data_IF_073072709263
#
_entry.id   IF_073072709263
#
_cell.length_a   1.000
_cell.length_b   1.000
_cell.length_c   1.000
_cell.angle_alpha   90.00
_cell.angle_beta   90.00
_cell.angle_gamma   90.00
#
_symmetry.space_group_name_H-M   'P 1'
#
loop_
_entity.id
_entity.type
_entity.pdbx_description
1 polymer ?
#
# COMPACT_ATOMS: atom_id res chain seq x y z
N UNK A 1 1.64 19.63 -24.89
CA UNK A 1 1.79 18.77 -25.38
C UNK A 1 1.85 17.69 -24.15
N UNK A 2 1.27 17.60 -23.00
CA UNK A 2 1.62 16.30 -21.69
C UNK A 2 2.05 15.43 -22.16
N UNK A 3 2.92 14.85 -21.90
CA UNK A 3 3.25 13.57 -22.26
C UNK A 3 2.81 12.84 -20.50
N UNK A 4 1.54 12.24 -20.86
CA UNK A 4 1.24 11.26 -19.89
C UNK A 4 2.54 10.29 -19.78
N UNK A 5 3.17 10.62 -19.04
CA UNK A 5 3.64 9.67 -18.53
C UNK A 5 3.02 8.67 -17.31
N UNK A 6 2.97 7.51 -18.34
CA UNK A 6 2.57 6.59 -17.35
C UNK A 6 3.95 5.82 -16.70
N UNK A 7 3.39 6.00 -15.31
CA UNK A 7 4.46 5.54 -14.33
C UNK A 7 4.06 4.36 -13.03
N UNK A 8 4.56 3.33 -13.96
CA UNK A 8 4.55 1.95 -13.64
C UNK A 8 4.13 2.23 -11.64
N UNK A 9 3.51 1.66 -11.45
CA UNK A 9 3.53 1.31 -9.75
C UNK A 9 4.66 -0.32 -9.61
N UNK A 10 4.97 0.11 -8.45
CA UNK A 10 5.70 -1.20 -8.14
C UNK A 10 5.62 -1.33 -6.59
N UNK A 11 5.24 -2.77 -6.29
CA UNK A 11 4.82 -3.01 -5.57
C UNK A 11 5.36 -3.90 -4.18
N UNK A 12 6.59 -4.04 -3.56
CA UNK A 12 7.23 -5.34 -2.53
C UNK A 12 6.34 -5.94 -1.47
N UNK A 13 5.58 -6.72 -1.74
CA UNK A 13 5.01 -7.62 -0.70
C UNK A 13 5.67 -8.76 0.29
N UNK A 14 6.81 -7.78 1.27
CA UNK A 14 7.35 -8.75 2.15
C UNK A 14 6.71 -9.41 3.40
N UNK A 15 6.60 -10.10 3.89
CA UNK A 15 6.26 -11.34 4.85
C UNK A 15 6.06 -10.10 6.36
N UNK A 16 6.84 -9.36 6.39
CA UNK A 16 6.83 -8.26 7.81
C UNK A 16 6.64 -6.73 7.29
N UNK A 17 6.69 -6.32 6.11
CA UNK A 17 6.92 -5.20 5.32
C UNK A 17 6.09 -5.33 4.35
N UNK A 18 5.21 -4.87 3.76
CA UNK A 18 4.83 -4.23 2.67
C UNK A 18 5.44 -2.66 2.01
N UNK A 19 5.71 -2.55 0.93
CA UNK A 19 6.59 -1.27 0.24
C UNK A 19 5.76 -1.11 -1.02
N UNK A 20 5.12 0.20 -1.21
CA UNK A 20 4.53 0.50 -2.38
C UNK A 20 4.97 1.81 -2.99
N UNK A 21 4.96 2.32 -4.42
CA UNK A 21 6.03 3.39 -4.70
C UNK A 21 5.92 3.22 -6.35
N UNK A 22 6.34 4.39 -7.21
CA UNK A 22 6.15 4.54 -8.25
C UNK A 22 7.22 4.53 -9.41
N UNK A 23 7.30 3.94 -10.30
CA UNK A 23 8.70 3.53 -10.96
C UNK A 23 9.40 5.40 -10.99
N UNK A 24 10.71 5.14 -10.78
CA UNK A 24 11.58 6.34 -10.98
C UNK A 24 12.01 7.60 -9.66
N UNK A 25 11.50 7.36 -8.84
CA UNK A 25 11.17 7.78 -7.10
C UNK A 25 12.46 7.05 -6.17
N UNK A 26 13.34 7.80 -6.06
CA UNK A 26 14.34 7.47 -5.09
C UNK A 26 14.06 6.44 -4.09
N UNK A 27 12.95 6.81 -3.20
CA UNK A 27 12.69 6.01 -2.29
C UNK A 27 10.83 5.75 -2.28
N UNK A 28 10.29 4.43 -1.59
CA UNK A 28 8.93 3.88 -1.61
C UNK A 28 8.10 4.90 -0.92
N UNK A 29 6.93 5.47 -1.25
CA UNK A 29 6.19 6.28 -0.01
C UNK A 29 5.26 6.03 0.43
N UNK A 30 4.76 4.59 0.36
CA UNK A 30 4.32 3.89 1.40
C UNK A 30 4.93 2.53 1.77
N UNK A 31 4.92 2.70 3.49
CA UNK A 31 5.79 1.39 3.77
C UNK A 31 4.80 1.27 4.88
N UNK A 32 4.33 -0.07 5.20
CA UNK A 32 3.32 -0.26 5.69
C UNK A 32 3.44 -1.71 6.42
N UNK A 33 3.07 -2.06 7.47
CA UNK A 33 3.01 -3.61 8.22
C UNK A 33 2.75 -4.35 7.56
N UNK A 34 2.67 -5.49 7.48
CA UNK A 34 2.15 -6.24 6.69
C UNK A 34 1.42 -7.15 7.62
N UNK A 35 1.72 -7.20 8.93
CA UNK A 35 0.60 -7.51 10.00
C UNK A 35 -0.48 -6.70 10.03
N UNK A 36 -1.64 -7.02 10.34
CA UNK A 36 -3.24 -6.55 10.81
C UNK A 36 -3.96 -6.80 11.62
N UNK A 37 -4.53 -5.86 12.45
CA UNK A 37 -5.66 -6.00 13.61
C UNK A 37 -6.91 -6.78 13.43
N UNK A 38 -7.24 -7.86 13.80
CA UNK A 38 -8.53 -8.30 14.31
C UNK A 38 -8.87 -7.92 15.24
N UNK A 39 -10.24 -7.11 15.02
CA UNK A 39 -10.84 -6.28 15.97
C UNK A 39 -12.00 -7.71 16.48
N UNK A 40 -12.01 -7.26 18.25
CA UNK A 40 -13.05 -8.41 18.62
C UNK A 40 -13.81 -8.88 18.26
N UNK A 41 -14.70 -7.26 16.77
CA UNK A 41 -15.77 -7.63 15.97
C UNK A 41 -15.72 -8.62 14.96
N UNK A 42 -14.25 -8.77 14.78
CA UNK A 42 -13.78 -9.36 13.79
C UNK A 42 -13.32 -8.31 11.98
N UNK A 43 -13.74 -6.96 12.33
CA UNK A 43 -13.12 -6.34 11.49
C UNK A 43 -11.68 -6.48 11.44
N UNK A 44 -10.70 -5.97 9.91
CA UNK A 44 -9.87 -6.15 9.75
C UNK A 44 -9.04 -4.69 9.33
N UNK A 45 -8.30 -4.21 10.22
CA UNK A 45 -7.40 -2.69 10.12
C UNK A 45 -6.10 -2.99 9.95
N UNK A 46 -5.59 -2.34 8.82
CA UNK A 46 -4.21 -2.16 8.44
C UNK A 46 -3.69 -0.71 8.56
N UNK A 47 -2.21 -1.01 8.51
CA UNK A 47 -1.16 0.04 8.81
C UNK A 47 -0.67 0.40 10.29
N UNK A 48 0.00 1.19 10.05
CA UNK A 48 0.77 1.40 11.38
C UNK A 48 -0.09 1.60 13.07
N UNK A 49 -1.13 2.57 12.34
CA UNK A 49 -1.47 3.57 13.34
C UNK A 49 -2.91 2.26 14.21
N UNK A 50 -3.41 0.90 13.11
CA UNK A 50 -3.86 0.01 13.43
C UNK A 50 -3.45 -0.86 14.66
N UNK A 51 -1.69 -1.13 14.11
CA UNK A 51 -1.07 -2.02 14.88
C UNK A 51 -0.70 -1.05 16.48
N UNK A 52 -1.02 -0.23 16.49
CA UNK A 52 -0.36 0.56 17.53
C UNK A 52 -1.45 1.10 18.43
N UNK A 53 -2.55 0.97 18.09
CA UNK A 53 -3.17 1.29 19.24
C UNK A 53 -3.89 0.42 19.60
N UNK A 54 -3.81 0.11 20.98
CA UNK A 54 -4.22 -0.94 21.90
C UNK A 54 -5.42 -0.68 21.75
N UNK A 55 -6.69 -1.81 21.79
CA UNK A 55 -7.47 -2.50 21.58
C UNK A 55 -8.17 -3.53 22.32
N UNK A 56 -9.18 -3.31 23.15
CA UNK A 56 -9.48 -4.89 23.88
C UNK A 56 -9.91 -5.58 23.53
N UNK A 57 -9.44 -7.20 23.37
CA UNK A 57 -10.03 -7.76 22.75
C UNK A 57 -9.31 -7.84 21.06
N UNK A 58 -8.59 -7.24 20.62
CA UNK A 58 -7.84 -7.40 19.49
C UNK A 58 -6.71 -8.43 19.47
N UNK A 59 -6.74 -9.00 18.30
CA UNK A 59 -5.35 -9.80 17.84
C UNK A 59 -4.83 -9.12 16.73
N UNK A 60 -3.28 -9.19 16.73
CA UNK A 60 -2.51 -9.50 15.12
C UNK A 60 -2.36 -10.64 14.85
N UNK A 61 -2.56 -10.62 13.65
CA UNK A 61 -2.54 -12.13 12.45
C UNK A 61 -1.53 -10.85 11.61
N UNK A 62 -0.91 -12.26 10.87
CA UNK A 62 -0.28 -11.89 9.51
C UNK A 62 -0.70 -12.82 8.22
N UNK A 63 -1.15 -12.61 7.30
CA UNK A 63 -1.72 -13.30 5.95
C UNK A 63 -0.84 -13.91 5.62
N UNK A 64 1.02 -14.15 5.62
CA UNK A 64 1.56 -15.15 5.27
C UNK A 64 1.87 -16.17 6.55
N UNK A 65 2.21 -17.09 6.07
CA UNK A 65 3.34 -18.25 6.24
C UNK A 65 4.58 -18.32 6.89
N UNK A 66 5.40 -18.83 7.75
CA UNK A 66 6.95 -18.92 8.62
C UNK A 66 7.77 -18.68 7.40
N UNK A 67 7.26 -19.62 6.02
CA UNK A 67 7.99 -19.53 4.90
C UNK A 67 8.25 -18.14 4.34
N UNK A 68 7.18 -17.01 4.86
CA UNK A 68 7.14 -15.66 3.77
C UNK A 68 6.18 -16.45 2.44
N UNK A 69 4.96 -17.18 2.28
CA UNK A 69 4.64 -17.58 1.28
C UNK A 69 2.98 -17.22 1.49
N UNK A 70 1.98 -16.49 0.73
CA UNK A 70 0.73 -16.15 1.51
C UNK A 70 -0.63 -17.30 1.54
N UNK A 71 -0.53 -17.18 2.70
CA UNK A 71 -1.48 -18.43 3.29
C UNK A 71 -3.58 -17.62 3.21
N UNK A 72 -3.41 -16.46 3.54
CA UNK A 72 -4.75 -15.58 3.44
C UNK A 72 -4.49 -14.55 2.66
N UNK A 73 -4.92 -15.49 1.02
CA UNK A 73 -5.10 -13.90 -0.27
C UNK A 73 -6.14 -13.05 0.27
N UNK A 74 -6.92 -12.97 0.63
CA UNK A 74 -8.09 -12.45 0.44
C UNK A 74 -7.81 -11.23 1.41
N UNK A 75 -6.97 -11.34 2.76
CA UNK A 75 -6.49 -10.64 3.13
C UNK A 75 -5.33 -9.68 2.59
N UNK A 76 -4.12 -10.71 2.28
CA UNK A 76 -3.06 -9.73 1.62
C UNK A 76 -3.55 -9.39 0.47
N UNK A 77 -4.25 -9.63 -0.78
CA UNK A 77 -5.02 -8.57 -1.66
C UNK A 77 -5.22 -7.33 -0.81
N UNK A 78 -6.48 -7.11 -0.01
CA UNK A 78 -6.56 -5.80 0.76
C UNK A 78 -5.94 -4.99 1.29
N UNK A 79 -4.77 -5.82 1.62
CA UNK A 79 -3.64 -5.12 2.36
C UNK A 79 -2.37 -4.44 1.40
N UNK A 80 -2.38 -5.30 -0.02
CA UNK A 80 -1.86 -4.81 -1.21
C UNK A 80 -2.55 -3.58 -1.81
N UNK A 81 -3.62 -3.30 -1.92
CA UNK A 81 -4.93 -2.61 -2.54
C UNK A 81 -4.46 -1.04 -1.51
N UNK A 82 -4.81 -1.74 0.08
CA UNK A 82 -4.31 -0.41 1.07
C UNK A 82 -3.28 -0.17 1.16
N UNK A 83 -2.19 -0.68 0.41
CA UNK A 83 -1.00 -0.07 0.76
C UNK A 83 -1.14 0.60 -0.66
N UNK A 84 -1.06 0.70 -2.12
CA UNK A 84 -1.07 1.35 -3.07
C UNK A 84 -2.16 2.23 -3.15
N UNK A 85 -3.38 2.22 -3.10
CA UNK A 85 -4.47 3.04 -2.89
C UNK A 85 -5.10 4.22 -1.98
N UNK A 86 -4.66 3.83 -0.59
CA UNK A 86 -5.08 4.83 0.97
C UNK A 86 -3.47 5.49 0.76
N UNK A 87 -2.21 4.37 0.77
CA UNK A 87 -1.40 5.22 1.32
C UNK A 87 -0.23 5.85 0.34
N UNK A 88 -0.62 5.21 -0.90
CA UNK A 88 0.57 6.06 -2.22
C UNK A 88 -0.05 6.85 -2.68
N UNK A 89 -1.25 7.11 -2.47
CA UNK A 89 -2.49 7.67 -3.12
C UNK A 89 -3.31 8.62 -2.67
N UNK A 90 -3.66 8.63 -2.05
CA UNK A 90 -4.92 8.71 -0.11
C UNK A 90 -4.38 9.75 -0.17
N UNK A 91 -5.18 10.67 0.64
CA UNK A 91 -5.18 12.14 1.56
C UNK A 91 -3.92 11.42 2.83
N UNK A 92 -3.07 11.82 3.28
CA UNK A 92 -2.33 11.70 4.05
C UNK A 92 -2.85 11.95 5.61
N UNK A 93 -2.81 10.57 5.96
CA UNK A 93 -4.11 10.17 6.66
C UNK A 93 -3.26 10.53 8.19
N UNK A 94 -1.93 11.35 8.11
CA UNK A 94 -1.72 12.03 9.19
C UNK A 94 -1.07 13.57 8.68
N UNK A 95 -1.16 14.21 9.05
CA UNK A 95 -0.74 15.72 8.68
C UNK A 95 0.29 15.31 9.78
N UNK A 96 1.51 16.42 9.08
CA UNK A 96 2.57 16.09 9.85
C UNK A 96 2.27 16.59 11.28
N UNK A 97 2.66 16.26 12.40
CA UNK A 97 1.84 16.01 13.89
C UNK A 97 2.69 17.64 14.11
N UNK A 98 2.18 18.52 14.25
CA UNK A 98 2.00 19.74 14.82
C UNK A 98 2.63 19.56 16.50
N UNK A 99 3.43 19.19 16.84
CA UNK A 99 4.12 19.41 17.79
C UNK A 99 3.64 20.12 18.70
N UNK A 100 2.72 19.97 19.65
CA UNK A 100 1.65 21.09 19.92
C UNK A 100 2.58 22.07 21.49
N UNK A 101 3.71 21.84 20.97
CA UNK A 101 4.83 22.74 21.81
C UNK A 101 5.25 24.14 21.21
N UNK A 102 4.47 24.53 20.36
CA UNK A 102 5.09 25.73 19.34
C UNK A 102 3.92 26.40 18.44
N UNK A 103 2.81 25.97 18.73
CA UNK A 103 1.87 27.21 18.00
C UNK A 103 0.96 28.08 19.24
N UNK A 104 1.33 28.90 19.61
CA UNK A 104 0.94 29.64 20.18
C UNK A 104 -0.79 30.70 19.69
N UNK A 105 -0.98 30.05 18.58
CA UNK A 105 -2.03 31.35 17.82
C UNK A 105 -3.22 30.46 16.91
N UNK A 106 -3.60 29.25 17.37
CA UNK A 106 -4.69 28.48 17.38
C UNK A 106 -6.09 28.67 18.47
N UNK A 107 -6.23 29.51 18.79
CA UNK A 107 -7.45 29.79 19.38
C UNK A 107 -7.81 31.23 19.03
N UNK A 108 -8.67 30.96 17.96
CA UNK A 108 -10.00 31.38 17.37
C UNK A 108 -10.38 30.84 16.08
N UNK A 109 -11.48 30.29 15.80
CA UNK A 109 -12.83 30.27 15.14
C UNK A 109 -13.48 28.54 14.95
N UNK A 110 -13.75 28.16 16.02
CA UNK A 110 -15.03 27.05 16.02
C UNK A 110 -16.57 28.12 15.48
N UNK A 111 -17.05 28.30 14.39
CA UNK A 111 -18.17 28.56 14.07
C UNK A 111 -18.36 28.59 12.81
N UNK A 112 -18.69 27.59 12.08
CA UNK A 112 -18.91 27.58 10.90
C UNK A 112 -19.67 26.19 10.68
N UNK A 113 -20.83 26.23 10.63
CA UNK A 113 -21.64 25.23 10.22
C UNK A 113 -21.60 25.02 8.70
N UNK A 114 -20.87 23.73 8.27
CA UNK A 114 -20.88 23.32 6.47
C UNK A 114 -21.38 22.26 7.27
N UNK A 115 -22.26 21.72 6.52
CA UNK A 115 -23.03 20.70 6.23
C UNK A 115 -22.30 19.85 4.81
N UNK A 116 -21.10 19.34 4.88
CA UNK A 116 -20.23 18.69 3.89
C UNK A 116 -20.99 17.46 3.87
N UNK A 117 -21.57 16.69 2.61
CA UNK A 117 -21.96 15.85 2.69
C UNK A 117 -20.91 15.05 2.10
N UNK A 118 -20.93 14.14 3.47
CA UNK A 118 -19.84 12.91 3.77
C UNK A 118 -20.06 11.96 2.66
N UNK A 119 -21.23 11.92 1.78
CA UNK A 119 -21.23 10.98 1.31
C UNK A 119 -21.02 10.79 -0.50
N UNK A 120 -21.19 11.87 -1.06
CA UNK A 120 -20.28 12.29 -2.63
C UNK A 120 -18.95 12.43 -2.14
N UNK A 121 -18.05 12.80 -1.42
CA UNK A 121 -16.57 12.58 -0.89
C UNK A 121 -16.18 11.14 -1.00
N UNK A 122 -16.88 10.25 -0.16
CA UNK A 122 -16.59 8.67 -0.06
C UNK A 122 -16.50 8.27 -1.44
N UNK A 123 -17.66 8.47 -2.60
CA UNK A 123 -17.61 7.74 -3.12
C UNK A 123 -16.91 8.33 -4.35
N UNK A 124 -16.43 9.48 -4.69
CA UNK A 124 -14.92 9.82 -5.58
C UNK A 124 -13.78 9.27 -5.06
N UNK A 125 -13.62 9.65 -3.74
CA UNK A 125 -12.67 8.53 -2.99
C UNK A 125 -12.38 7.35 -3.78
N UNK A 126 -13.38 6.12 -3.80
CA UNK A 126 -13.21 4.99 -4.08
C UNK A 126 -13.04 5.24 -5.58
N UNK A 127 -13.69 5.62 -6.09
CA UNK A 127 -13.67 5.55 -7.84
C UNK A 127 -12.36 5.92 -8.58
N UNK A 128 -11.51 7.13 -8.10
CA UNK A 128 -10.26 7.50 -8.34
C UNK A 128 -9.22 6.35 -7.36
N UNK A 129 -9.64 5.55 -6.06
CA UNK A 129 -8.67 4.72 -5.68
C UNK A 129 -8.72 3.13 -6.71
N UNK A 130 -9.70 2.65 -7.04
CA UNK A 130 -10.40 1.81 -8.33
C UNK A 130 -9.29 2.15 -9.38
N UNK A 131 -8.96 2.97 -9.83
CA UNK A 131 -8.51 3.67 -11.36
C UNK A 131 -7.00 3.55 -11.25
N UNK A 132 -6.26 4.01 -9.98
CA UNK A 132 -4.79 3.52 -10.13
C UNK A 132 -4.67 2.43 -10.03
N UNK A 133 -5.04 1.15 -10.12
CA UNK A 133 -4.45 -0.01 -10.62
C UNK A 133 -4.79 -0.16 -11.67
N UNK A 134 -6.20 0.68 -12.16
CA UNK A 134 -6.37 0.31 -13.55
C UNK A 134 -5.60 1.13 -14.82
N UNK A 135 -4.89 2.04 -14.23
CA UNK A 135 -4.48 2.96 -15.33
C UNK A 135 -2.77 2.99 -15.31
N UNK A 136 -2.20 2.19 -14.26
CA UNK A 136 -1.03 2.13 -14.41
C UNK A 136 -0.32 0.40 -14.52
N UNK A 137 0.91 0.28 -15.44
CA UNK A 137 1.35 -1.02 -14.90
C UNK A 137 1.74 -1.19 -13.60
N UNK A 138 1.48 -2.67 -13.46
CA UNK A 138 2.29 -3.01 -12.34
C UNK A 138 2.96 -3.69 -12.10
N UNK A 139 4.45 -3.38 -11.50
CA UNK A 139 5.58 -4.68 -10.82
C UNK A 139 5.66 -4.90 -9.86
N UNK A 140 5.38 -5.83 -9.62
CA UNK A 140 5.38 -6.82 -8.25
C UNK A 140 6.55 -7.65 -7.70
N UNK A 141 7.13 -7.98 -6.35
CA UNK A 141 8.67 -8.42 -6.19
C UNK A 141 7.70 -9.89 -5.55
N UNK A 142 8.33 -11.10 -5.60
CA UNK A 142 8.25 -12.07 -5.21
C UNK A 142 8.91 -12.87 -4.87
N UNK A 143 9.20 -13.87 -3.86
CA UNK A 143 10.58 -14.82 -3.08
C UNK A 143 10.83 -15.94 -4.36
N UNK A 144 12.02 -16.40 -4.63
CA UNK A 144 12.68 -17.01 -5.33
C UNK A 144 11.79 -18.51 -5.23
N UNK A 145 11.58 -19.23 -3.70
CA UNK A 145 10.68 -20.01 -3.52
C UNK A 145 9.74 -19.84 -3.49
N UNK A 146 8.97 -19.17 -4.26
CA UNK A 146 6.86 -19.06 -4.68
C UNK A 146 6.56 -20.45 -5.27
N UNK A 147 6.13 -20.79 -4.82
CA UNK A 147 5.43 -22.18 -5.15
C UNK A 147 4.31 -21.45 -6.70
N UNK A 148 4.43 -21.80 -7.64
CA UNK A 148 3.21 -21.77 -8.92
C UNK A 148 2.19 -21.77 -8.83
N UNK A 149 1.16 -22.16 -7.68
CA UNK A 149 0.24 -21.91 -7.10
C UNK A 149 -0.40 -20.65 -7.15
N UNK A 150 0.95 -20.05 -5.86
CA UNK A 150 0.70 -18.65 -5.40
C UNK A 150 1.13 -17.74 -6.43
N UNK A 151 2.04 -17.86 -7.75
CA UNK A 151 2.43 -17.27 -8.79
C UNK A 151 0.93 -16.78 -9.87
N UNK A 152 0.49 -18.08 -9.94
CA UNK A 152 -0.73 -18.22 -10.43
C UNK A 152 -2.42 -16.97 -10.07
N UNK A 153 -1.97 -17.29 -8.47
CA UNK A 153 -3.25 -16.53 -7.94
C UNK A 153 -2.64 -14.84 -7.68
N UNK A 154 -1.76 -14.65 -7.78
CA UNK A 154 -1.01 -13.19 -8.19
C UNK A 154 -1.15 -12.50 -9.16
N UNK A 155 -1.26 -13.58 -9.99
CA UNK A 155 -1.30 -13.23 -11.58
C UNK A 155 -2.91 -12.56 -11.66
N UNK A 156 -3.40 -13.62 -11.38
CA UNK A 156 -4.87 -13.77 -11.55
C UNK A 156 -5.85 -12.44 -10.62
N UNK A 157 -4.99 -11.92 -9.56
CA UNK A 157 -5.33 -10.90 -8.84
C UNK A 157 -5.17 -9.59 -9.75
N UNK A 158 -4.11 -9.70 -9.99
CA UNK A 158 -3.32 -8.19 -10.82
C UNK A 158 -4.55 -7.89 -11.60
N UNK A 159 -4.76 -9.67 -13.07
CA UNK A 159 -5.22 -8.81 -14.38
C UNK A 159 -6.68 -8.80 -14.07
N UNK A 160 -7.57 -9.61 -13.06
CA UNK A 160 -8.69 -10.26 -13.27
C UNK A 160 -9.23 -9.13 -12.82
N UNK A 161 -8.39 -8.88 -11.02
CA UNK A 161 -9.62 -8.09 -9.99
C UNK A 161 -8.86 -6.69 -10.14
N UNK A 162 -7.94 -6.66 -10.06
CA UNK A 162 -7.10 -5.11 -10.51
C UNK A 162 -7.47 -4.07 -11.53
N UNK A 163 -7.21 -5.67 -13.14
CA UNK A 163 -7.45 -4.82 -14.21
C UNK A 163 -6.15 -4.41 -14.53
N UNK A 164 -5.31 -4.38 -14.25
CA UNK A 164 -3.78 -3.33 -14.42
C UNK A 164 -3.65 -3.82 -15.75
N UNK A 165 -3.02 -2.68 -16.40
CA UNK A 165 -2.76 -2.69 -18.23
C UNK A 165 -1.87 -3.22 -18.43
N UNK A 166 -0.85 -4.09 -17.61
CA UNK A 166 0.33 -4.65 -17.73
C UNK A 166 0.94 -5.13 -16.36
N UNK A 167 1.62 -6.54 -16.26
CA UNK A 167 1.77 -7.10 -15.33
C UNK A 167 3.14 -7.72 -15.40
N UNK A 168 4.05 -7.09 -14.17
CA UNK A 168 5.84 -7.84 -14.06
C UNK A 168 5.55 -8.65 -13.18
N UNK A 169 5.99 -9.52 -13.06
CA UNK A 169 5.98 -10.97 -11.19
C UNK A 169 7.59 -11.07 -11.58
N UNK A 170 8.46 -10.33 -10.83
CA UNK A 170 9.65 -10.18 -10.80
C UNK A 170 10.45 -10.95 -9.63
N UNK A 171 11.66 -11.83 -9.16
CA UNK A 171 12.69 -12.56 -8.00
C UNK A 171 13.06 -11.40 -7.22
N UNK A 172 13.43 -11.42 -6.65
CA UNK A 172 13.28 -10.37 -5.53
C UNK A 172 14.91 -10.75 -5.38
N UNK A 173 15.53 -12.17 -5.67
CA UNK A 173 16.92 -12.04 -6.00
C UNK A 173 17.67 -11.34 -7.23
N UNK A 174 16.73 -10.96 -8.31
CA UNK A 174 17.08 -10.64 -9.20
C UNK A 174 16.99 -8.97 -9.62
N UNK A 175 16.00 -8.72 -8.62
CA UNK A 175 15.92 -6.73 -8.30
C UNK A 175 17.15 -6.68 -7.12
N UNK A 176 17.74 -7.19 -6.81
CA UNK A 176 18.72 -6.96 -5.69
C UNK A 176 20.09 -7.15 -6.69
N UNK A 177 19.91 -7.95 -7.62
CA UNK A 177 21.49 -8.32 -8.24
C UNK A 177 21.38 -6.51 -9.03
N UNK A 178 20.47 -6.24 -9.68
CA UNK A 178 20.35 -5.13 -10.57
C UNK A 178 20.56 -4.02 -9.98
N UNK A 179 20.48 -3.58 -8.40
CA UNK A 179 21.16 -2.80 -7.76
C UNK A 179 22.54 -2.89 -7.42
N UNK A 180 23.02 -3.59 -7.67
CA UNK A 180 24.07 -4.06 -7.02
C UNK A 180 25.40 -3.51 -8.29
N UNK A 181 24.72 -3.92 -9.40
CA UNK A 181 25.66 -3.84 -10.82
C UNK A 181 25.56 -2.15 -11.17
N UNK A 182 24.49 -1.45 -10.41
CA UNK A 182 24.53 0.13 -10.78
C UNK A 182 25.42 1.07 -10.13
N UNK A 183 26.66 0.19 -9.11
CA UNK A 183 26.95 1.37 -8.47
C UNK A 183 28.41 1.53 -8.59
N UNK A 184 29.36 0.77 -10.24
CA UNK A 184 30.42 0.99 -10.38
C UNK A 184 30.39 1.61 -12.00
N UNK A 185 29.21 2.76 -12.13
CA UNK A 185 29.36 3.50 -12.94
C UNK A 185 29.86 4.68 -12.70
N UNK A 186 30.67 5.42 -11.64
CA UNK A 186 31.35 6.76 -11.53
C UNK A 186 32.50 6.37 -11.45
N UNK A 187 33.82 6.66 -12.36
CA UNK A 187 35.02 7.13 -12.03
C UNK A 187 35.38 7.66 -13.30
#
# INVERSE_FOLDING_TARGET
MFTDEINALILDPGSFTTRAGFAGEDTPKSVIPTSYVVTSSGEKLYGENAIHLVRPGAEIANPYNADGIVEDWETAARLWEYSITSRLTGPRQTPPSKNGLNDPASKENQDGDGDVDMDTAAVEETEEQERILSDNPLLMSEPAWNPSKAREKTIELAMEDWNVPAFFLAKTGQLSAYVCDGSDVSS
#
